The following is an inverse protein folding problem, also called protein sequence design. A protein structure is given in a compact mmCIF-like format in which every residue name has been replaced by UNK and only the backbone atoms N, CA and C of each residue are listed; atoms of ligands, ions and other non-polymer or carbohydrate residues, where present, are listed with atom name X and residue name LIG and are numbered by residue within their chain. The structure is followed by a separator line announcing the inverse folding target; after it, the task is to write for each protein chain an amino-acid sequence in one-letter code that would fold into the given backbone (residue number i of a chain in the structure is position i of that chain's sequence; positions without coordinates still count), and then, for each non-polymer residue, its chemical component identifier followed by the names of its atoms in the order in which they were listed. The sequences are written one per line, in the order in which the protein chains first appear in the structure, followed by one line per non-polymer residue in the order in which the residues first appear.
data_IF_320924062289
#
_entry.id   IF_320924062289
#
_cell.length_a   1.000
_cell.length_b   1.000
_cell.length_c   1.000
_cell.angle_alpha   90.00
_cell.angle_beta   90.00
_cell.angle_gamma   90.00
#
_symmetry.space_group_name_H-M   'P 1'
#
loop_
_entity.id
_entity.type
_entity.pdbx_description
1 polymer ?
#
# COMPACT_ATOMS: atom_id res chain seq x y z
N UNK A 1 5.19 -27.80 28.51
CA UNK A 1 5.70 -25.53 28.63
C UNK A 1 6.29 -25.74 27.34
N UNK A 2 5.40 -25.33 25.94
CA UNK A 2 5.26 -25.54 24.49
C UNK A 2 5.87 -23.76 24.53
N UNK A 3 7.19 -24.08 24.54
CA UNK A 3 7.98 -22.26 24.24
C UNK A 3 7.17 -22.67 22.31
N UNK A 4 6.88 -21.45 22.25
CA UNK A 4 5.96 -20.85 20.96
C UNK A 4 7.82 -20.04 20.15
N UNK A 5 8.43 -20.99 19.76
CA UNK A 5 9.77 -20.30 19.37
C UNK A 5 10.18 -20.65 17.76
N UNK A 6 8.54 -19.94 17.32
CA UNK A 6 8.36 -20.16 16.00
C UNK A 6 8.60 -18.67 14.94
N UNK A 7 8.17 -17.70 16.12
CA UNK A 7 8.07 -16.22 15.15
C UNK A 7 9.18 -15.17 14.77
N UNK A 8 9.23 -15.16 13.61
CA UNK A 8 10.51 -14.39 13.50
C UNK A 8 10.52 -12.77 13.65
N UNK A 9 11.68 -12.93 14.63
CA UNK A 9 11.62 -11.07 15.54
C UNK A 9 10.71 -10.16 14.14
N UNK A 10 9.91 -9.09 14.91
CA UNK A 10 9.51 -8.48 14.20
C UNK A 10 10.64 -7.81 13.78
N UNK A 11 10.71 -6.88 12.59
CA UNK A 11 11.88 -5.75 11.75
C UNK A 11 11.47 -4.42 13.51
N UNK A 12 12.52 -4.55 13.87
CA UNK A 12 12.29 -3.18 14.74
C UNK A 12 12.08 -2.08 13.70
N UNK A 13 10.92 -1.33 12.98
CA UNK A 13 11.23 0.13 12.62
C UNK A 13 12.42 1.16 13.10
N UNK A 14 13.12 1.37 11.97
CA UNK A 14 14.31 2.82 12.03
C UNK A 14 13.03 3.59 11.96
N UNK A 15 12.77 4.65 12.85
CA UNK A 15 11.61 5.69 13.06
C UNK A 15 12.54 6.76 11.72
N UNK A 16 13.74 7.06 12.03
CA UNK A 16 14.25 7.48 10.96
C UNK A 16 14.07 7.84 9.12
N UNK A 17 13.67 6.73 8.81
CA UNK A 17 13.64 6.60 7.40
C UNK A 17 11.87 6.40 7.03
N UNK A 18 11.26 6.13 7.87
CA UNK A 18 9.71 6.07 7.03
C UNK A 18 9.17 7.51 6.82
N UNK A 19 8.25 6.78 5.75
CA UNK A 19 7.44 7.98 5.18
C UNK A 19 6.03 8.72 5.94
N UNK A 20 5.88 9.87 6.35
CA UNK A 20 4.44 9.80 6.82
C UNK A 20 3.76 10.50 5.88
N UNK A 21 2.68 9.88 6.01
CA UNK A 21 1.51 10.25 5.51
C UNK A 21 0.49 10.35 6.16
N UNK A 22 -0.63 11.15 5.62
CA UNK A 22 -2.02 11.53 6.31
C UNK A 22 -2.99 10.86 6.49
N UNK A 23 -3.13 10.09 7.71
CA UNK A 23 -4.22 9.14 7.64
C UNK A 23 -5.23 8.57 6.99
N UNK A 24 -6.13 10.06 6.85
CA UNK A 24 -7.26 10.34 6.43
C UNK A 24 -7.52 10.27 4.96
N UNK A 25 -6.51 10.59 4.37
CA UNK A 25 -6.27 11.05 3.35
C UNK A 25 -6.16 9.18 2.64
N UNK A 26 -4.75 8.75 3.01
CA UNK A 26 -4.63 7.08 2.72
C UNK A 26 -5.94 6.23 2.75
N UNK A 27 -6.43 6.63 4.00
CA UNK A 27 -7.99 5.32 4.27
C UNK A 27 -9.03 6.02 3.03
N UNK A 28 -8.83 6.95 3.06
CA UNK A 28 -10.21 7.43 1.55
C UNK A 28 -9.62 7.46 0.48
N UNK A 29 -8.17 7.28 0.29
CA UNK A 29 -7.80 6.43 -1.31
C UNK A 29 -7.43 5.08 -1.03
N UNK A 30 -7.41 4.82 -0.04
CA UNK A 30 -7.46 2.53 -0.25
C UNK A 30 -8.71 2.27 -0.18
N UNK A 31 -9.86 2.88 0.39
CA UNK A 31 -11.64 2.53 0.17
C UNK A 31 -11.86 2.82 -1.01
N UNK A 32 -11.33 3.87 -2.08
CA UNK A 32 -11.46 4.62 -3.74
C UNK A 32 -10.82 3.11 -4.80
N UNK A 33 -9.76 2.68 -4.04
CA UNK A 33 -9.23 1.29 -5.28
C UNK A 33 -9.22 -0.02 -4.50
N UNK A 34 -9.31 -0.08 -3.10
CA UNK A 34 -9.18 -1.71 -2.96
C UNK A 34 -10.31 -2.71 -3.63
N UNK A 35 -11.71 -1.78 -3.76
CA UNK A 35 -12.49 -3.12 -4.69
C UNK A 35 -12.57 -3.29 -5.63
N UNK A 36 -11.71 -2.66 -6.90
CA UNK A 36 -11.39 -2.53 -8.06
C UNK A 36 -9.98 -4.18 -8.32
N UNK A 37 -9.61 -4.55 -7.15
CA UNK A 37 -8.41 -5.48 -7.30
C UNK A 37 -9.31 -6.96 -7.31
N UNK A 38 -8.17 -7.62 -7.87
CA UNK A 38 -8.79 -9.70 -8.18
C UNK A 38 -9.16 -9.88 -7.17
N UNK A 39 -9.81 -10.47 -6.54
CA UNK A 39 -9.82 -12.12 -5.95
C UNK A 39 -9.58 -13.42 -6.51
N UNK A 40 -9.20 -13.34 -7.84
CA UNK A 40 -8.39 -14.39 -8.21
C UNK A 40 -6.87 -14.63 -7.84
N UNK A 41 -6.85 -16.05 -7.64
CA UNK A 41 -5.55 -16.19 -6.95
C UNK A 41 -4.77 -16.60 -8.26
N UNK A 42 -5.37 -17.20 -9.40
CA UNK A 42 -4.59 -17.43 -10.47
C UNK A 42 -3.79 -16.22 -11.23
N UNK A 43 -3.92 -15.02 -10.55
CA UNK A 43 -3.56 -13.78 -11.38
C UNK A 43 -2.81 -12.78 -10.18
N UNK A 44 -1.95 -13.19 -9.00
CA UNK A 44 -1.43 -12.70 -7.83
C UNK A 44 -1.46 -11.61 -7.94
N UNK A 45 -0.54 -11.00 -9.10
CA UNK A 45 -0.71 -10.01 -9.03
C UNK A 45 -1.51 -8.67 -8.80
N UNK A 46 -2.50 -9.06 -9.35
CA UNK A 46 -3.82 -8.28 -9.73
C UNK A 46 -4.48 -8.50 -8.44
N UNK A 47 -4.44 -9.58 -7.64
CA UNK A 47 -4.89 -9.15 -6.03
C UNK A 47 -4.23 -7.95 -5.28
N UNK A 48 -3.60 -7.53 -5.45
CA UNK A 48 -2.88 -6.11 -5.22
C UNK A 48 -3.42 -4.89 -5.85
N UNK A 49 -2.65 -3.85 -4.82
CA UNK A 49 -3.03 -2.73 -5.20
C UNK A 49 -1.26 -1.92 -5.36
N UNK A 50 -1.17 -1.35 -6.62
CA UNK A 50 0.22 -0.64 -7.01
C UNK A 50 0.04 -0.03 -6.38
N UNK A 51 1.06 0.67 -5.56
CA UNK A 51 1.52 2.16 -4.34
C UNK A 51 2.37 2.40 -4.99
N UNK A 52 2.74 3.38 -5.55
CA UNK A 52 3.90 3.86 -6.03
C UNK A 52 3.85 6.04 -5.78
N UNK A 53 5.04 5.67 -4.88
CA UNK A 53 4.89 7.49 -4.42
C UNK A 53 6.54 8.37 -5.32
N UNK A 54 6.20 9.09 -5.78
CA UNK A 54 6.84 9.77 -6.69
C UNK A 54 7.43 11.27 -6.42
N UNK A 55 8.05 11.80 -5.93
CA UNK A 55 7.97 13.41 -5.21
C UNK A 55 6.98 13.43 -4.07
N UNK A 56 6.12 14.38 -4.18
CA UNK A 56 5.64 14.37 -3.18
C UNK A 56 3.94 14.02 -4.17
N UNK A 57 3.85 13.04 -4.53
CA UNK A 57 2.66 12.30 -5.13
C UNK A 57 2.71 11.00 -4.70
N UNK A 58 1.60 10.49 -4.11
CA UNK A 58 1.25 9.12 -3.78
C UNK A 58 -0.12 8.77 -4.94
N UNK A 59 0.34 7.57 -5.55
CA UNK A 59 -0.92 7.09 -6.81
C UNK A 59 -1.14 5.61 -6.19
N UNK A 60 -2.41 5.30 -6.19
CA UNK A 60 -2.89 3.81 -5.41
C UNK A 60 -4.03 3.51 -7.15
N UNK A 61 -3.61 2.45 -7.52
CA UNK A 61 -3.98 1.57 -9.04
C UNK A 61 -3.84 -0.01 -8.46
N UNK A 62 -5.45 -0.55 -9.13
CA UNK A 62 -6.14 -1.36 -9.19
C UNK A 62 -6.75 -1.66 -10.08
N UNK A 63 -7.06 -3.03 -10.44
CA UNK A 63 -8.00 -3.85 -11.86
C UNK A 63 -7.59 -5.41 -11.22
N UNK A 64 -9.24 -5.94 -11.50
CA UNK A 64 -9.14 -7.02 -11.70
C UNK A 64 -9.12 -7.66 -13.48
N UNK A 65 -8.98 -6.88 -14.36
CA UNK A 65 -9.44 -7.20 -15.95
C UNK A 65 -10.67 -7.03 -16.57
N UNK A 66 -11.54 -6.50 -15.63
CA UNK A 66 -13.25 -6.08 -15.97
C UNK A 66 -13.41 -4.37 -15.55
N UNK A 67 -12.63 -4.10 -14.36
CA UNK A 67 -12.59 -2.91 -13.78
C UNK A 67 -11.29 -2.31 -13.47
N UNK A 68 -10.63 -1.26 -13.53
CA UNK A 68 -9.82 -0.51 -12.93
C UNK A 68 -10.39 0.81 -12.18
N UNK A 69 -9.43 0.98 -10.82
CA UNK A 69 -9.36 2.32 -10.07
C UNK A 69 -8.13 2.65 -10.25
N UNK A 70 -7.91 3.95 -9.80
CA UNK A 70 -6.51 5.08 -9.88
C UNK A 70 -7.59 6.21 -9.02
N UNK A 71 -6.24 6.59 -7.76
CA UNK A 71 -6.30 7.86 -7.12
C UNK A 71 -5.30 8.22 -6.99
N UNK A 72 -5.02 9.10 -7.08
CA UNK A 72 -3.50 10.33 -6.58
C UNK A 72 -3.85 11.11 -5.77
N UNK A 73 -3.13 11.45 -4.71
CA UNK A 73 -3.11 12.72 -3.58
C UNK A 73 -1.46 13.23 -3.75
N UNK A 74 -1.58 14.80 -3.01
CA UNK A 74 -0.19 15.06 -2.73
C UNK A 74 -0.31 14.78 -1.33
N UNK A 75 1.15 14.39 -0.75
CA UNK A 75 1.84 14.23 0.82
C UNK A 75 2.51 15.28 0.81
N UNK A 76 2.69 15.74 1.95
CA UNK A 76 3.18 17.29 2.57
C UNK A 76 4.99 17.14 2.30
N UNK A 77 5.73 15.97 1.98
CA UNK A 77 7.14 15.81 1.99
C UNK A 77 7.16 14.88 0.77
N UNK A 78 8.38 15.25 -0.30
CA UNK A 78 8.75 14.76 -1.60
C UNK A 78 9.41 13.97 -0.58
N UNK A 79 9.49 12.49 -1.43
CA UNK A 79 9.91 11.18 -0.94
C UNK A 79 11.58 11.03 -1.67
N UNK A 80 12.25 10.93 -0.94
CA UNK A 80 14.24 10.75 -1.03
C UNK A 80 13.90 10.19 -2.67
N UNK A 81 13.30 8.96 -2.91
CA UNK A 81 13.28 8.47 -4.02
C UNK A 81 12.09 7.62 -4.11
N UNK A 82 11.66 7.43 -5.76
CA UNK A 82 10.81 7.05 -5.97
C UNK A 82 10.60 5.29 -5.03
N UNK A 83 9.36 4.99 -5.13
CA UNK A 83 8.90 3.80 -4.48
C UNK A 83 7.71 3.38 -4.97
N UNK A 84 7.82 2.11 -5.92
CA UNK A 84 6.38 1.34 -6.54
C UNK A 84 6.92 0.12 -5.67
N UNK A 85 5.53 -0.29 -5.21
CA UNK A 85 5.18 -1.88 -4.93
C UNK A 85 3.69 -2.24 -5.45
N UNK A 86 3.75 -3.30 -4.72
CA UNK A 86 2.33 -4.11 -4.90
C UNK A 86 2.21 -4.56 -3.20
N UNK A 87 0.98 -3.80 -2.73
CA UNK A 87 0.64 -4.37 -1.39
C UNK A 87 -1.00 -5.07 -1.39
N UNK A 88 -1.25 -6.35 -1.23
CA UNK A 88 -1.99 -7.11 -1.26
C UNK A 88 -3.07 -6.41 -0.64
N UNK A 89 -4.23 -6.28 -1.61
CA UNK A 89 -5.54 -5.45 -1.26
C UNK A 89 -6.40 -5.71 0.19
N UNK A 90 -6.38 -6.81 0.83
CA UNK A 90 -6.72 -7.24 2.06
C UNK A 90 -5.96 -6.59 3.55
N UNK A 91 -4.78 -6.37 2.49
CA UNK A 91 -3.72 -6.13 3.77
C UNK A 91 -4.14 -4.24 3.97
N UNK A 92 -4.55 -3.25 2.90
CA UNK A 92 -4.28 -2.26 3.03
C UNK A 92 -6.26 -2.00 3.45
N UNK A 93 -7.17 -2.65 3.16
CA UNK A 93 -8.13 -2.63 3.32
C UNK A 93 -8.26 -2.29 5.46
N UNK A 94 -7.37 -3.54 5.79
CA UNK A 94 -7.48 -3.74 7.33
C UNK A 94 -6.67 -3.13 7.93
N UNK A 95 -5.83 -2.28 7.06
CA UNK A 95 -4.83 -0.98 7.72
C UNK A 95 -6.02 0.44 7.46
N UNK A 96 -6.94 0.13 6.60
CA UNK A 96 -7.86 1.48 6.37
C UNK A 96 -9.03 1.11 7.87
N UNK A 97 -9.33 -0.04 8.32
CA UNK A 97 -10.05 -0.33 9.25
C UNK A 97 -9.57 -0.42 10.61
N UNK A 98 -7.56 -0.20 10.97
CA UNK A 98 -7.73 -0.16 12.12
C UNK A 98 -7.09 1.24 12.24
N UNK A 99 -6.67 2.18 10.86
CA UNK A 99 -6.77 3.34 11.71
C UNK A 99 -7.62 4.40 11.56
N UNK A 100 -7.14 4.80 13.03
CA UNK A 100 -8.24 5.75 13.39
C UNK A 100 -8.54 6.89 13.19
N UNK A 101 -9.23 7.92 13.54
CA UNK A 101 -9.82 8.92 13.12
C UNK A 101 -8.83 10.21 14.32
N UNK A 102 -8.49 9.59 15.13
CA UNK A 102 -7.71 9.91 15.91
C UNK A 102 -5.90 10.20 15.64
N UNK A 103 -5.30 9.34 14.77
CA UNK A 103 -4.54 9.00 14.03
C UNK A 103 -3.99 10.20 13.16
N UNK A 104 -3.47 11.06 13.27
CA UNK A 104 -2.62 12.23 11.87
C UNK A 104 -1.95 11.92 10.82
N UNK A 105 -1.20 10.69 11.80
CA UNK A 105 -0.21 10.23 10.52
C UNK A 105 0.37 9.00 10.69
N UNK A 106 0.49 8.18 9.84
CA UNK A 106 0.95 6.96 9.38
C UNK A 106 2.47 6.94 9.03
N UNK A 107 3.32 5.70 9.26
CA UNK A 107 4.98 5.92 9.29
C UNK A 107 4.67 4.68 8.07
N UNK A 108 5.44 4.88 7.02
CA UNK A 108 5.43 3.72 6.10
C UNK A 108 6.76 3.52 6.03
N UNK A 109 7.53 1.89 5.90
CA UNK A 109 8.65 1.78 5.83
C UNK A 109 8.75 0.62 5.28
N UNK A 110 9.43 0.34 3.89
CA UNK A 110 9.72 -0.86 3.31
C UNK A 110 11.50 -1.24 3.13
N UNK A 111 11.94 -2.40 4.68
CA UNK A 111 12.92 -3.10 4.70
C UNK A 111 13.16 -3.42 3.95
N UNK A 112 14.77 -2.55 2.90
CA UNK A 112 15.50 -3.50 2.38
C UNK A 112 15.72 -4.85 1.91
N UNK A 113 15.50 -5.04 1.10
CA UNK A 113 15.46 -7.08 0.61
C UNK A 113 14.73 -8.47 1.60
N UNK A 114 13.61 -7.61 2.42
CA UNK A 114 12.75 -7.88 2.85
C UNK A 114 11.31 -8.57 2.53
N UNK A 115 10.80 -8.06 1.17
CA UNK A 115 9.87 -8.17 0.14
C UNK A 115 8.98 -7.40 1.41
N UNK A 116 8.73 -6.60 2.30
CA UNK A 116 7.79 -6.19 3.47
C UNK A 116 7.63 -4.78 2.99
N UNK A 117 6.35 -4.33 3.54
CA UNK A 117 5.94 -2.98 3.73
C UNK A 117 5.47 -3.48 5.34
N UNK A 118 5.91 -2.12 6.03
CA UNK A 118 5.68 -1.80 6.98
C UNK A 118 4.80 -0.41 7.43
N UNK A 119 3.66 -0.55 8.08
CA UNK A 119 2.75 0.66 8.98
C UNK A 119 2.60 0.58 10.37
N UNK A 120 3.45 2.07 11.14
CA UNK A 120 3.37 2.13 12.16
C UNK A 120 2.58 3.26 12.17
N UNK A 121 1.46 2.92 13.22
CA UNK A 121 0.47 3.99 13.30
C UNK A 121 0.97 4.44 14.78
N UNK A 122 -0.02 5.15 16.00
CA UNK A 122 0.41 5.20 17.39
C UNK A 122 0.56 4.57 17.66
N UNK A 123 0.26 3.33 18.45
CA UNK A 123 0.08 2.37 19.07
C UNK A 123 -0.45 0.66 18.14
N UNK A 124 -0.31 0.98 16.74
CA UNK A 124 -0.31 -0.36 16.08
C UNK A 124 0.50 -0.07 15.47
N UNK A 125 1.41 -1.62 14.81
CA UNK A 125 2.00 -1.67 13.70
C UNK A 125 1.52 -2.70 13.17
N UNK A 126 1.42 -2.08 11.21
CA UNK A 126 0.55 -3.26 10.22
C UNK A 126 1.71 -4.01 9.73
N UNK A 127 2.37 -5.20 9.53
CA UNK A 127 3.21 -5.70 8.10
C UNK A 127 2.84 -6.58 7.61
N UNK A 128 3.01 -6.19 5.97
CA UNK A 128 2.12 -6.94 4.72
C UNK A 128 3.58 -7.33 3.59
N UNK A 129 3.24 -9.16 3.62
CA UNK A 129 4.55 -9.32 2.06
C UNK A 129 4.04 -8.47 1.05
N UNK A 130 4.82 -7.94 0.51
CA UNK A 130 4.81 -7.68 -1.02
C UNK A 130 3.76 -8.85 -2.03
N UNK A 131 3.37 -8.41 -2.96
CA UNK A 131 3.14 -9.19 -4.10
C UNK A 131 4.67 -9.11 -5.32
N UNK A 132 5.57 -9.92 -5.52
CA UNK A 132 6.39 -9.50 -6.63
C UNK A 132 5.54 -9.90 -7.97
N UNK A 133 6.16 -9.42 -8.99
CA UNK A 133 5.77 -9.28 -10.37
C UNK A 133 5.79 -7.83 -11.09
N UNK A 134 5.73 -7.96 -12.33
CA UNK A 134 4.79 -6.82 -13.22
C UNK A 134 3.49 -6.29 -13.21
N UNK A 135 2.95 -5.65 -12.65
CA UNK A 135 2.11 -4.65 -12.84
C UNK A 135 1.85 -4.19 -14.03
N UNK A 136 0.71 -4.18 -14.51
CA UNK A 136 0.10 -3.92 -15.35
C UNK A 136 -0.01 -2.45 -15.86
N UNK A 137 0.66 -1.60 -17.08
CA UNK A 137 0.27 -0.44 -17.10
C UNK A 137 -1.00 -0.27 -17.49
N UNK A 138 -1.96 0.51 -16.41
CA UNK A 138 -3.38 0.57 -16.48
C UNK A 138 -3.41 2.27 -16.95
N UNK A 139 -2.92 3.22 -17.12
CA UNK A 139 -3.05 4.32 -17.54
C UNK A 139 -3.05 4.16 -19.17
N UNK A 140 -2.48 3.05 -19.93
CA UNK A 140 -2.90 2.58 -21.50
C UNK A 140 -3.85 2.20 -21.51
N UNK A 141 -4.70 1.76 -20.70
CA UNK A 141 -5.92 1.20 -20.98
C UNK A 141 -7.18 2.32 -21.17
N UNK A 142 -6.90 3.37 -20.02
CA UNK A 142 -7.69 4.13 -19.78
C UNK A 142 -8.17 5.30 -21.07
N UNK A 143 -9.41 4.92 -21.97
CA UNK A 143 -9.62 5.97 -23.20
C UNK A 143 -9.10 7.78 -23.22
N UNK A 144 -8.66 7.89 -24.16
CA UNK A 144 -8.08 9.41 -23.58
C UNK A 144 -8.77 10.36 -24.65
N UNK A 145 -10.02 9.88 -25.14
CA UNK A 145 -11.30 10.57 -25.35
C UNK A 145 -12.42 9.60 -25.70
N UNK A 146 -13.40 10.36 -25.37
CA UNK A 146 -14.57 10.11 -25.88
C UNK A 146 -15.42 10.91 -26.69
N UNK A 147 -15.33 9.81 -28.32
CA UNK A 147 -16.07 10.75 -29.05
C UNK A 147 -18.00 10.30 -28.98
#
# INVERSE_FOLDING_TARGET
MYRCTGVPPLPVPDPAGGIPINVADLKEMIQQVVFAASNDEARPILTGVLFHLQDNTIDLQSADGFRLSLKKAQISQPVARPIKAVIPARALSELARIATDGDQTINMCLPSGRGQVIFNLKDVELVSQLIEGPYPDLEQVIPRSYS
#
